data_IF_105847732883
#
_entry.id   IF_105847732883
#
_cell.length_a   1.000
_cell.length_b   1.000
_cell.length_c   1.000
_cell.angle_alpha   90.00
_cell.angle_beta   90.00
_cell.angle_gamma   90.00
#
_symmetry.space_group_name_H-M   'P 1'
#
loop_
_entity.id
_entity.type
_entity.pdbx_description
1 polymer ?
#
# COMPACT_ATOMS: atom_id res chain seq x y z
N UNK A 1 -37.54 -49.89 -13.53
CA UNK A 1 -36.98 -50.49 -14.80
C UNK A 1 -37.05 -49.69 -15.78
N UNK A 2 -36.32 -48.73 -16.97
CA UNK A 2 -36.64 -48.28 -18.24
C UNK A 2 -35.11 -48.48 -18.60
N UNK A 3 -35.03 -49.55 -19.53
CA UNK A 3 -33.74 -50.00 -20.12
C UNK A 3 -34.15 -48.94 -21.57
N UNK A 4 -33.28 -47.52 -21.17
CA UNK A 4 -33.09 -46.73 -22.71
C UNK A 4 -31.41 -46.82 -23.40
N UNK A 5 -31.79 -47.55 -24.05
CA UNK A 5 -30.81 -47.80 -25.00
C UNK A 5 -29.65 -46.68 -25.51
N UNK A 6 -28.15 -46.98 -25.04
CA UNK A 6 -27.24 -46.35 -25.03
C UNK A 6 -26.73 -45.84 -26.16
N UNK A 7 -27.59 -45.97 -27.27
CA UNK A 7 -26.82 -45.97 -28.79
C UNK A 7 -26.57 -43.99 -29.06
N UNK A 8 -26.97 -43.57 -27.87
CA UNK A 8 -26.76 -41.98 -28.25
C UNK A 8 -24.70 -41.81 -28.12
N UNK A 9 -24.06 -42.70 -26.70
CA UNK A 9 -23.04 -42.67 -26.48
C UNK A 9 -22.00 -43.14 -27.60
N UNK A 10 -22.22 -44.02 -28.33
CA UNK A 10 -21.43 -44.95 -29.77
C UNK A 10 -21.45 -43.80 -30.88
N UNK A 11 -22.84 -43.20 -30.91
CA UNK A 11 -22.63 -42.09 -31.75
C UNK A 11 -22.02 -41.08 -31.60
N UNK A 12 -21.75 -40.56 -30.61
CA UNK A 12 -20.94 -39.27 -30.43
C UNK A 12 -19.28 -39.71 -29.82
N UNK A 13 -19.14 -41.13 -29.79
CA UNK A 13 -18.31 -41.16 -29.25
C UNK A 13 -17.92 -41.33 -27.62
N UNK A 14 -18.70 -40.97 -26.61
CA UNK A 14 -18.62 -40.89 -25.55
C UNK A 14 -17.77 -41.99 -24.63
N UNK A 15 -17.76 -41.78 -23.53
CA UNK A 15 -17.15 -42.77 -22.85
C UNK A 15 -18.15 -43.60 -22.49
N UNK A 16 -17.99 -44.90 -21.50
CA UNK A 16 -19.06 -45.33 -21.27
C UNK A 16 -19.55 -45.14 -19.68
N UNK A 17 -18.93 -44.46 -18.89
CA UNK A 17 -19.22 -43.79 -17.79
C UNK A 17 -19.98 -42.25 -17.93
N UNK A 18 -19.80 -41.92 -19.60
CA UNK A 18 -20.62 -40.69 -19.54
C UNK A 18 -22.32 -40.63 -19.35
N UNK A 19 -23.05 -39.34 -18.38
CA UNK A 19 -24.00 -39.36 -17.68
C UNK A 19 -24.28 -38.49 -18.97
N UNK A 20 -25.86 -38.02 -19.19
CA UNK A 20 -26.66 -36.80 -19.35
C UNK A 20 -27.49 -36.20 -18.50
N UNK A 21 -27.48 -35.01 -18.81
CA UNK A 21 -27.89 -34.19 -17.84
C UNK A 21 -28.39 -33.12 -18.90
N UNK A 22 -29.92 -33.00 -18.14
CA UNK A 22 -30.75 -31.95 -18.98
C UNK A 22 -30.69 -30.48 -17.87
N UNK A 23 -30.38 -29.70 -18.54
CA UNK A 23 -29.88 -28.40 -18.13
C UNK A 23 -30.99 -27.32 -18.67
N UNK A 24 -32.15 -27.05 -17.91
CA UNK A 24 -32.72 -25.50 -18.66
C UNK A 24 -32.52 -24.21 -18.48
N UNK A 25 -32.81 -23.72 -19.54
CA UNK A 25 -32.13 -22.08 -20.05
C UNK A 25 -33.53 -21.81 -20.92
N UNK A 26 -32.98 -20.49 -20.88
CA UNK A 26 -33.74 -19.33 -22.16
C UNK A 26 -33.05 -20.13 -23.36
N UNK A 27 -34.05 -19.67 -24.63
CA UNK A 27 -33.58 -20.42 -25.42
C UNK A 27 -32.93 -19.19 -26.10
N UNK A 28 -32.91 -17.57 -26.15
CA UNK A 28 -31.85 -17.06 -26.72
C UNK A 28 -30.19 -17.99 -26.60
N UNK A 29 -29.59 -18.42 -24.59
CA UNK A 29 -28.58 -18.74 -24.18
C UNK A 29 -28.22 -19.85 -24.83
N UNK A 30 -29.36 -20.78 -25.47
CA UNK A 30 -29.00 -21.98 -26.11
C UNK A 30 -28.61 -21.56 -27.65
N UNK A 31 -28.97 -20.88 -28.27
CA UNK A 31 -28.85 -20.54 -29.68
C UNK A 31 -27.18 -19.76 -29.32
N UNK A 32 -26.98 -18.98 -28.51
CA UNK A 32 -25.62 -18.52 -28.58
C UNK A 32 -24.54 -19.39 -28.05
N UNK A 33 -25.06 -20.55 -26.95
CA UNK A 33 -23.97 -21.38 -26.76
C UNK A 33 -23.47 -22.10 -27.84
N UNK A 34 -24.80 -22.27 -29.02
CA UNK A 34 -24.35 -23.10 -30.32
C UNK A 34 -23.82 -22.51 -30.82
N UNK A 35 -24.06 -21.05 -31.19
CA UNK A 35 -23.09 -20.28 -31.84
C UNK A 35 -21.54 -20.39 -31.38
N UNK A 36 -21.59 -20.29 -30.05
CA UNK A 36 -19.79 -19.81 -29.83
C UNK A 36 -19.28 -21.28 -29.68
N UNK A 37 -19.76 -22.29 -29.55
CA UNK A 37 -19.49 -23.66 -30.02
C UNK A 37 -18.64 -24.07 -31.24
N UNK A 38 -19.74 -23.48 -32.05
CA UNK A 38 -19.35 -23.47 -33.44
C UNK A 38 -18.32 -22.40 -33.87
N UNK A 39 -18.28 -21.31 -33.51
CA UNK A 39 -17.11 -20.45 -33.77
C UNK A 39 -15.63 -21.15 -33.14
N UNK A 40 -15.70 -21.45 -31.70
CA UNK A 40 -14.38 -21.87 -31.00
C UNK A 40 -14.05 -22.80 -31.81
N UNK A 41 -15.05 -23.76 -32.60
CA UNK A 41 -14.91 -24.90 -33.56
C UNK A 41 -14.31 -26.58 -32.60
N UNK A 42 -15.73 -26.20 -31.55
CA UNK A 42 -16.25 -27.47 -30.95
C UNK A 42 -17.06 -28.06 -31.61
N UNK A 43 -16.68 -29.85 -31.23
CA UNK A 43 -17.79 -30.62 -31.97
C UNK A 43 -19.15 -30.62 -31.60
N UNK A 44 -19.65 -29.75 -30.42
CA UNK A 44 -20.48 -30.01 -30.23
C UNK A 44 -20.77 -29.28 -28.70
N UNK A 45 -22.11 -28.55 -28.71
CA UNK A 45 -22.24 -27.77 -27.41
C UNK A 45 -22.58 -28.25 -26.48
N UNK A 46 -22.08 -29.67 -26.07
CA UNK A 46 -22.45 -30.28 -24.71
C UNK A 46 -20.72 -30.20 -24.58
N UNK A 47 -20.13 -30.47 -25.44
CA UNK A 47 -18.44 -30.59 -24.97
C UNK A 47 -18.14 -29.01 -24.60
N UNK A 48 -18.94 -27.74 -25.13
CA UNK A 48 -18.57 -26.45 -24.72
C UNK A 48 -19.07 -26.16 -23.60
N UNK A 49 -19.99 -26.50 -23.65
CA UNK A 49 -20.11 -26.02 -21.81
C UNK A 49 -19.87 -26.84 -21.06
N UNK A 50 -19.38 -28.38 -21.40
CA UNK A 50 -18.56 -29.24 -19.84
C UNK A 50 -17.28 -28.69 -19.72
N UNK A 51 -16.81 -27.81 -20.62
CA UNK A 51 -15.06 -27.41 -20.78
C UNK A 51 -15.13 -25.74 -20.05
N UNK A 52 -16.48 -25.41 -20.44
CA UNK A 52 -16.76 -24.25 -19.53
C UNK A 52 -16.96 -24.04 -17.94
N UNK A 53 -17.69 -25.24 -17.85
CA UNK A 53 -17.78 -25.60 -15.90
C UNK A 53 -16.57 -26.20 -15.50
N UNK A 54 -15.42 -26.71 -16.06
CA UNK A 54 -14.24 -27.25 -15.56
C UNK A 54 -13.34 -25.94 -15.68
N UNK A 55 -13.85 -25.71 -16.21
CA UNK A 55 -12.68 -23.89 -16.79
C UNK A 55 -13.28 -23.29 -15.11
N UNK A 56 -14.53 -22.57 -15.13
CA UNK A 56 -15.35 -22.21 -13.80
C UNK A 56 -14.82 -22.89 -12.53
N UNK A 57 -14.63 -24.20 -12.67
CA UNK A 57 -14.11 -25.20 -11.01
C UNK A 57 -12.57 -25.17 -11.06
N UNK A 58 -12.26 -25.23 -11.82
CA UNK A 58 -10.51 -24.67 -11.62
C UNK A 58 -10.47 -22.79 -11.05
N UNK A 59 -10.86 -22.02 -12.02
CA UNK A 59 -10.79 -20.64 -11.47
C UNK A 59 -11.51 -20.16 -9.97
N UNK A 60 -13.05 -21.45 -9.61
CA UNK A 60 -12.70 -21.31 -8.12
C UNK A 60 -12.04 -22.00 -7.25
N UNK A 61 -11.32 -22.74 -7.55
CA UNK A 61 -10.15 -23.45 -6.82
C UNK A 61 -8.79 -22.70 -6.57
N UNK A 62 -8.53 -21.88 -7.83
CA UNK A 62 -7.58 -21.21 -8.04
C UNK A 62 -7.97 -19.89 -7.40
N UNK A 63 -8.59 -19.39 -7.32
CA UNK A 63 -9.87 -17.94 -6.83
C UNK A 63 -9.52 -18.13 -5.29
N UNK A 64 -10.07 -19.37 -5.14
CA UNK A 64 -9.26 -20.09 -3.39
C UNK A 64 -7.95 -19.58 -3.52
N UNK A 65 -7.41 -20.09 -3.64
CA UNK A 65 -6.14 -19.90 -3.26
C UNK A 65 -5.40 -18.76 -3.44
N UNK A 66 -5.85 -18.01 -4.39
CA UNK A 66 -5.68 -16.71 -4.81
C UNK A 66 -5.97 -16.08 -3.35
N UNK A 67 -6.81 -16.01 -3.02
CA UNK A 67 -7.99 -15.16 -1.94
C UNK A 67 -6.78 -15.48 -0.71
N UNK A 68 -6.38 -16.97 -0.32
CA UNK A 68 -5.14 -17.13 0.69
C UNK A 68 -4.10 -16.37 0.79
N UNK A 69 -3.90 -16.45 -0.60
CA UNK A 69 -2.31 -15.78 -0.88
C UNK A 69 -2.49 -14.16 -0.71
N UNK A 70 -3.59 -13.60 -1.40
CA UNK A 70 -4.20 -12.28 -1.15
C UNK A 70 -3.86 -12.07 0.46
N UNK A 71 -4.39 -12.76 1.27
CA UNK A 71 -5.19 -12.49 2.49
C UNK A 71 -3.56 -12.42 3.64
N UNK A 72 -2.92 -13.64 3.28
CA UNK A 72 -1.31 -13.47 3.60
C UNK A 72 -0.77 -12.66 3.18
N UNK A 73 -0.78 -11.75 2.04
CA UNK A 73 0.11 -10.31 1.35
C UNK A 73 -1.16 -9.32 2.35
N UNK A 74 -1.99 -9.31 2.16
CA UNK A 74 -2.88 -8.09 2.97
C UNK A 74 -2.00 -8.15 4.60
N UNK A 75 -2.00 -9.58 5.65
CA UNK A 75 -1.76 -9.34 6.56
C UNK A 75 -0.12 -8.96 6.57
N UNK A 76 0.46 -9.51 6.10
CA UNK A 76 1.95 -9.03 5.61
C UNK A 76 2.06 -7.59 5.38
N UNK A 77 1.32 -6.71 4.85
CA UNK A 77 1.34 -5.34 4.47
C UNK A 77 1.01 -4.44 5.65
N UNK A 78 -0.13 -4.73 6.28
CA UNK A 78 -0.95 -4.29 7.80
C UNK A 78 0.30 -4.52 8.78
N UNK A 79 1.04 -5.66 8.95
CA UNK A 79 2.71 -5.72 9.94
C UNK A 79 3.44 -4.38 9.64
N UNK A 80 3.49 -4.66 8.32
CA UNK A 80 4.85 -3.52 8.06
C UNK A 80 4.31 -2.32 8.16
N UNK A 81 2.93 -1.78 7.90
CA UNK A 81 2.69 -0.89 8.14
C UNK A 81 2.54 -0.21 9.56
N UNK A 82 2.58 -1.02 10.50
CA UNK A 82 2.17 -0.65 12.09
C UNK A 82 3.40 -0.55 12.32
N UNK A 83 4.98 -1.27 11.89
CA UNK A 83 6.09 -0.88 12.00
C UNK A 83 6.70 -0.16 11.66
N UNK A 84 6.28 1.02 10.26
CA UNK A 84 7.03 1.75 9.88
C UNK A 84 6.31 2.85 10.77
N UNK A 85 5.11 2.90 10.96
CA UNK A 85 4.16 3.76 11.54
C UNK A 85 4.64 3.90 13.07
N UNK A 86 5.10 2.77 13.94
CA UNK A 86 5.98 2.94 15.12
C UNK A 86 7.34 3.56 14.96
N UNK A 87 8.06 3.52 13.88
CA UNK A 87 9.47 3.75 14.32
C UNK A 87 9.12 5.54 13.36
N UNK A 88 8.14 5.86 12.59
CA UNK A 88 7.93 7.36 12.48
C UNK A 88 7.75 7.88 13.76
N UNK A 89 6.74 7.17 14.38
CA UNK A 89 6.88 8.47 15.93
C UNK A 89 7.51 7.95 16.69
N UNK A 90 8.27 6.90 16.53
CA UNK A 90 9.67 7.23 17.31
C UNK A 90 10.63 8.45 16.56
N UNK A 91 10.92 8.75 15.23
CA UNK A 91 11.24 9.51 14.84
C UNK A 91 10.70 10.63 15.33
N UNK A 92 9.28 11.06 15.13
CA UNK A 92 8.87 11.93 15.66
C UNK A 92 8.79 12.79 16.79
N UNK A 93 9.10 11.52 17.87
CA UNK A 93 9.47 11.63 18.82
C UNK A 93 11.13 12.45 19.44
N UNK A 94 11.73 11.68 18.88
CA UNK A 94 13.30 11.74 18.98
C UNK A 94 13.35 13.46 18.00
N UNK A 95 12.51 13.70 17.04
CA UNK A 95 12.95 14.75 16.06
C UNK A 95 12.00 15.71 16.81
N UNK A 96 11.20 15.86 17.62
CA UNK A 96 10.11 17.01 18.42
C UNK A 96 10.82 18.25 18.68
N UNK A 97 10.70 19.20 17.89
CA UNK A 97 11.40 20.00 17.63
C UNK A 97 11.34 20.60 19.34
N UNK A 98 12.65 21.29 20.18
CA UNK A 98 12.32 21.42 21.51
C UNK A 98 11.95 22.62 21.68
N UNK A 99 11.62 23.82 20.53
CA UNK A 99 10.43 24.56 20.32
C UNK A 99 9.40 24.58 20.65
N UNK A 100 8.73 22.92 20.29
CA UNK A 100 7.14 23.02 21.00
C UNK A 100 7.16 22.97 22.27
N UNK A 101 8.11 23.41 23.39
CA UNK A 101 7.87 23.04 24.97
C UNK A 101 6.40 24.50 25.13
N UNK A 102 5.70 24.28 25.29
CA UNK A 102 4.66 25.28 25.69
C UNK A 102 4.51 25.36 26.98
N UNK A 103 5.41 24.62 28.06
CA UNK A 103 5.66 25.03 29.56
C UNK A 103 6.94 26.21 29.48
N UNK A 104 7.15 25.98 28.41
CA UNK A 104 8.58 27.27 28.20
C UNK A 104 8.34 28.63 27.79
N UNK A 105 6.97 28.44 27.02
CA UNK A 105 6.52 29.71 26.45
C UNK A 105 5.26 30.49 27.80
N UNK A 106 4.75 29.17 28.40
CA UNK A 106 4.08 30.08 29.96
C UNK A 106 5.02 30.46 31.01
N UNK A 107 6.17 30.41 30.99
CA UNK A 107 6.49 30.98 31.85
C UNK A 107 7.49 32.17 32.04
N UNK A 108 7.44 32.80 30.55
CA UNK A 108 7.32 33.77 30.86
C UNK A 108 6.62 34.91 30.53
N UNK A 109 5.06 34.46 30.57
CA UNK A 109 3.63 35.18 29.81
C UNK A 109 3.36 35.51 31.95
N UNK A 110 3.28 36.81 31.91
CA UNK A 110 2.95 37.35 33.44
C UNK A 110 1.32 37.82 33.38
N UNK A 111 0.79 38.24 34.33
CA UNK A 111 -0.67 38.47 34.62
C UNK A 111 -0.88 39.30 33.49
N UNK A 112 0.01 40.17 33.25
CA UNK A 112 0.03 41.48 32.11
C UNK A 112 0.31 40.85 31.12
N UNK A 113 -0.53 41.89 29.74
CA UNK A 113 -0.22 41.49 28.85
C UNK A 113 1.22 42.41 28.13
N UNK A 114 1.86 41.23 27.38
CA UNK A 114 3.32 41.51 27.11
C UNK A 114 3.29 41.75 24.98
N UNK A 115 4.07 42.78 25.00
CA UNK A 115 3.83 42.38 22.98
C UNK A 115 5.13 40.80 22.48
N UNK A 116 4.70 40.67 21.69
CA UNK A 116 5.49 39.49 21.04
C UNK A 116 6.87 39.53 21.08
N UNK A 117 7.43 40.62 20.84
CA UNK A 117 9.20 41.06 20.69
C UNK A 117 9.48 40.73 21.99
N UNK A 118 9.06 41.44 23.12
CA UNK A 118 10.04 41.24 24.17
C UNK A 118 9.97 39.82 24.97
N UNK A 119 8.86 38.81 24.52
CA UNK A 119 8.54 37.54 25.21
C UNK A 119 9.97 37.24 24.33
N UNK A 120 10.02 37.49 23.31
CA UNK A 120 10.86 36.34 21.95
C UNK A 120 12.48 36.91 22.45
N UNK A 121 12.74 37.35 23.16
CA UNK A 121 14.16 38.46 23.08
C UNK A 121 14.52 37.99 24.07
N UNK A 122 13.21 38.08 25.39
CA UNK A 122 14.24 36.90 27.05
C UNK A 122 14.12 35.68 26.32
N UNK A 123 13.54 35.05 25.47
CA UNK A 123 13.49 33.82 25.64
C UNK A 123 14.69 33.49 24.67
N UNK A 124 14.79 33.96 23.69
CA UNK A 124 16.31 34.18 23.25
C UNK A 124 17.79 34.24 23.72
N UNK A 125 17.39 34.58 25.05
CA UNK A 125 18.52 35.34 26.20
C UNK A 125 18.53 33.74 27.17
N UNK A 126 17.63 33.08 27.05
CA UNK A 126 17.93 32.26 27.54
C UNK A 126 18.95 30.80 27.32
N UNK A 127 19.74 30.44 28.38
CA UNK A 127 21.11 29.57 28.22
C UNK A 127 20.04 28.10 27.37
N UNK A 128 19.17 27.81 28.24
CA UNK A 128 18.14 26.60 27.96
C UNK A 128 18.14 26.59 26.40
N UNK A 129 17.72 27.86 25.39
CA UNK A 129 17.83 27.92 24.29
C UNK A 129 19.01 27.61 23.78
N UNK A 130 20.18 27.92 24.26
CA UNK A 130 21.19 27.84 23.56
C UNK A 130 21.30 26.17 23.29
N UNK A 131 21.27 25.60 24.75
CA UNK A 131 21.68 24.43 24.75
C UNK A 131 20.74 23.61 23.65
N UNK A 132 19.53 23.87 23.11
CA UNK A 132 18.71 23.11 22.64
C UNK A 132 18.55 23.84 21.08
N UNK A 133 19.04 24.61 20.54
CA UNK A 133 19.76 25.78 19.58
C UNK A 133 21.01 25.25 18.94
N UNK A 134 21.85 24.96 19.48
CA UNK A 134 23.32 24.93 19.46
C UNK A 134 23.32 23.51 18.60
N UNK A 135 22.90 22.07 19.12
CA UNK A 135 22.95 20.54 18.73
C UNK A 135 22.34 21.12 17.35
N UNK A 136 21.04 21.35 17.14
CA UNK A 136 20.14 21.56 16.01
C UNK A 136 21.07 22.09 14.61
N UNK A 137 21.50 23.39 14.93
CA UNK A 137 22.01 24.61 14.01
C UNK A 137 23.33 23.59 13.73
N UNK A 138 24.18 22.88 14.55
CA UNK A 138 25.44 22.40 14.33
C UNK A 138 25.14 21.05 13.23
N UNK A 139 23.96 20.17 13.60
CA UNK A 139 23.81 18.96 12.49
C UNK A 139 22.86 20.07 11.31
N UNK A 140 22.51 20.49 11.44
CA UNK A 140 22.50 21.41 10.05
C UNK A 140 23.22 21.44 9.33
N UNK A 141 23.95 22.35 9.87
CA UNK A 141 25.43 22.67 9.20
C UNK A 141 26.44 21.39 8.99
N UNK A 142 26.39 20.64 9.56
CA UNK A 142 26.98 19.68 9.06
C UNK A 142 26.43 18.75 7.84
N UNK A 143 25.02 19.04 7.92
CA UNK A 143 24.14 18.50 6.38
C UNK A 143 24.54 19.27 5.46
N UNK A 144 24.54 19.94 5.62
CA UNK A 144 24.58 20.89 4.55
C UNK A 144 26.04 21.68 3.76
N UNK A 145 27.00 21.24 4.83
CA UNK A 145 28.50 20.93 4.43
C UNK A 145 28.64 19.45 3.79
N UNK A 146 28.14 18.36 4.14
CA UNK A 146 27.62 17.24 3.29
C UNK A 146 27.59 17.61 1.89
N UNK A 147 27.00 18.73 1.73
CA UNK A 147 26.06 18.97 0.56
C UNK A 147 27.05 20.18 -0.20
N UNK A 148 28.48 20.10 0.01
CA UNK A 148 29.39 21.40 -0.31
C UNK A 148 28.46 22.87 -0.35
N UNK A 149 27.46 23.02 0.14
CA UNK A 149 26.36 24.33 0.53
C UNK A 149 26.98 25.16 1.43
N UNK A 150 27.89 24.49 2.50
CA UNK A 150 29.22 25.34 3.83
C UNK A 150 30.04 25.18 3.54
N UNK A 151 30.93 25.77 4.21
CA UNK A 151 32.23 25.51 4.44
C UNK A 151 32.70 25.89 5.73
N UNK A 152 33.55 25.03 6.88
CA UNK A 152 33.96 25.09 8.38
C UNK A 152 35.12 25.69 7.92
N UNK A 153 35.83 26.87 8.51
CA UNK A 153 37.16 27.26 8.73
C UNK A 153 37.56 27.11 10.16
N UNK A 154 38.19 26.82 10.77
CA UNK A 154 38.78 26.60 12.13
C UNK A 154 39.19 28.15 12.29
N UNK A 155 38.65 28.64 13.27
CA UNK A 155 39.02 29.95 13.99
C UNK A 155 38.12 31.27 12.53
N UNK A 156 37.46 31.10 12.00
CA UNK A 156 36.64 31.67 11.16
C UNK A 156 34.90 31.56 11.36
N UNK A 157 34.55 30.21 11.71
CA UNK A 157 33.18 29.55 11.66
C UNK A 157 32.76 29.10 10.73
N UNK A 158 31.59 28.94 9.78
CA UNK A 158 30.84 28.57 8.99
C UNK A 158 30.66 29.95 7.98
N UNK A 159 30.68 29.44 6.50
CA UNK A 159 30.56 30.35 5.54
C UNK A 159 29.54 29.65 4.30
N UNK A 160 28.63 30.19 3.81
CA UNK A 160 28.10 29.63 2.58
C UNK A 160 28.82 29.70 1.97
N UNK A 161 29.06 28.92 0.81
CA UNK A 161 29.55 28.55 -0.48
C UNK A 161 28.84 29.12 -2.04
N UNK A 162 29.72 29.75 -2.66
CA UNK A 162 29.31 30.83 -3.67
C UNK A 162 27.85 29.68 -4.92
N UNK A 163 28.02 28.43 -4.54
CA UNK A 163 27.25 27.54 -5.61
C UNK A 163 25.93 27.41 -4.91
N UNK A 164 25.47 28.08 -4.03
CA UNK A 164 23.89 27.69 -2.88
C UNK A 164 23.66 28.98 -2.92
N UNK A 165 23.05 29.41 -4.47
CA UNK A 165 22.34 30.27 -4.98
C UNK A 165 20.77 30.36 -4.27
N UNK A 166 20.31 31.39 -3.42
CA UNK A 166 19.43 32.27 -3.89
C UNK A 166 17.84 31.45 -4.29
#
# INVERSE_FOLDING_TARGET
MTEDDPQWKETLGLADDSTRVQVICKEQHRDEWTTDADEKGYSSRSSYLYELIEEARAYRKEGYLGWEHAQERIEELETEVEQLESELDKEKEANKSPLSNSAAVKRHLSENYRPLSDIVEEFLQEEDLEQVLRPAIEGTLHTLAGQDEVKYQRGHGWQLTEGGER
#
